data_IF_068266529618
#
_entry.id   IF_068266529618
#
_cell.length_a   1.000
_cell.length_b   1.000
_cell.length_c   1.000
_cell.angle_alpha   90.00
_cell.angle_beta   90.00
_cell.angle_gamma   90.00
#
_symmetry.space_group_name_H-M   'P 1'
#
loop_
_entity.id
_entity.type
_entity.pdbx_description
1 polymer ?
#
# COMPACT_ATOMS: atom_id res chain seq x y z
N UNK A 1 -1.45 18.43 -2.79
CA UNK A 1 -3.13 17.99 -1.53
C UNK A 1 -2.10 16.31 -1.47
N UNK A 2 -1.45 16.19 -0.36
CA UNK A 2 -0.63 14.96 0.34
C UNK A 2 -1.71 14.25 1.36
N UNK A 3 -2.19 12.95 0.22
CA UNK A 3 -3.34 12.74 1.48
C UNK A 3 -2.88 11.92 2.13
N UNK A 4 -2.33 11.94 3.75
CA UNK A 4 -2.17 10.67 4.92
C UNK A 4 -2.83 10.03 4.93
N UNK A 5 -2.26 8.63 4.52
CA UNK A 5 -2.64 7.46 4.10
C UNK A 5 -3.53 6.62 3.03
N UNK A 6 -2.89 7.13 2.01
CA UNK A 6 -3.04 6.23 0.43
C UNK A 6 -1.05 6.19 -0.02
N UNK A 7 -1.46 5.20 -0.17
CA UNK A 7 -0.25 4.53 -0.65
C UNK A 7 0.44 5.03 -2.13
N UNK A 8 -0.90 5.30 -2.97
CA UNK A 8 -0.37 5.81 -4.51
C UNK A 8 -1.58 6.83 -4.66
N UNK A 9 -1.16 7.88 -5.27
CA UNK A 9 -2.23 8.62 -5.88
C UNK A 9 -1.97 9.10 -7.76
N UNK A 10 -3.16 8.74 -8.36
CA UNK A 10 -2.60 8.90 -9.72
C UNK A 10 -3.69 10.24 -9.91
N UNK A 11 -3.32 10.93 -10.64
CA UNK A 11 -3.89 12.14 -11.72
C UNK A 11 -3.75 11.54 -13.24
N UNK A 12 -4.89 11.74 -13.47
CA UNK A 12 -5.09 11.43 -15.06
C UNK A 12 -5.35 12.92 -15.90
N UNK A 13 -4.51 13.60 -16.60
CA UNK A 13 -4.33 14.82 -16.80
C UNK A 13 -5.68 14.95 -18.29
N UNK A 14 -5.64 13.86 -18.83
CA UNK A 14 -6.42 14.01 -19.96
C UNK A 14 -8.05 14.02 -19.32
N UNK A 15 -8.40 13.10 -18.36
CA UNK A 15 -9.71 12.88 -18.10
C UNK A 15 -10.15 13.92 -16.48
N UNK A 16 -8.98 14.55 -15.87
CA UNK A 16 -9.13 15.28 -14.87
C UNK A 16 -9.52 14.03 -13.26
N UNK A 17 -9.46 12.90 -13.72
CA UNK A 17 -10.02 12.06 -12.85
C UNK A 17 -8.90 11.70 -11.83
N UNK A 18 -8.90 11.70 -10.63
CA UNK A 18 -7.84 11.00 -8.96
C UNK A 18 -8.29 10.26 -8.73
N UNK A 19 -7.47 9.15 -8.65
CA UNK A 19 -7.35 7.80 -7.75
C UNK A 19 -6.24 7.77 -6.92
N UNK A 20 -7.42 7.91 -5.88
CA UNK A 20 -6.46 6.98 -4.70
C UNK A 20 -6.33 6.16 -4.54
N UNK A 21 -5.16 4.90 -4.19
CA UNK A 21 -5.23 3.68 -3.61
C UNK A 21 -4.43 3.66 -2.98
N UNK A 22 -4.81 2.47 -2.06
CA UNK A 22 -4.13 2.19 -0.56
C UNK A 22 -4.41 2.48 0.45
N UNK A 23 -5.57 3.07 0.49
CA UNK A 23 -6.23 3.53 2.32
C UNK A 23 -6.46 2.09 2.87
N UNK A 24 -6.20 1.05 2.09
CA UNK A 24 -6.43 0.52 3.47
C UNK A 24 -5.12 -0.87 4.19
N UNK A 25 -4.17 0.01 3.19
CA UNK A 25 -2.34 -0.36 3.73
C UNK A 25 -2.31 -0.02 5.25
N UNK A 26 -2.64 1.22 5.56
CA UNK A 26 -2.66 1.96 6.83
C UNK A 26 -3.67 1.43 7.98
N UNK A 27 -5.00 0.87 7.55
CA UNK A 27 -5.18 -0.13 8.73
C UNK A 27 -5.10 -1.57 8.58
N UNK A 28 -4.69 -2.14 7.41
CA UNK A 28 -3.12 -3.17 8.04
C UNK A 28 -2.50 -3.45 8.40
N UNK A 29 -1.49 -2.34 8.66
CA UNK A 29 -0.33 -2.29 9.26
C UNK A 29 -0.77 -1.62 10.03
N UNK A 30 -1.67 -0.70 11.14
CA UNK A 30 -2.35 -0.84 12.30
C UNK A 30 -2.84 -1.77 13.48
N UNK A 31 -3.31 -2.52 12.30
CA UNK A 31 -3.66 -4.21 13.03
C UNK A 31 -2.63 -4.69 13.21
N UNK A 32 -1.74 -5.07 12.50
CA UNK A 32 -0.22 -6.02 12.96
C UNK A 32 -0.01 -5.21 13.94
N UNK A 33 0.93 -3.97 13.52
CA UNK A 33 1.50 -3.30 15.10
C UNK A 33 0.86 -3.66 16.46
N UNK A 34 -0.33 -3.48 16.50
CA UNK A 34 -1.14 -3.67 17.70
C UNK A 34 -0.89 -5.45 18.20
N UNK A 35 -1.13 -6.00 17.15
CA UNK A 35 -0.78 -7.80 17.52
C UNK A 35 0.86 -8.08 18.05
N UNK A 36 1.61 -7.04 17.42
CA UNK A 36 2.98 -7.28 17.75
C UNK A 36 3.86 -7.02 18.78
N UNK A 37 2.59 -5.68 19.33
CA UNK A 37 2.91 -5.22 20.94
C UNK A 37 2.33 -6.25 21.87
N UNK A 38 1.30 -6.68 21.64
CA UNK A 38 1.05 -7.83 22.95
C UNK A 38 2.18 -8.85 22.78
N UNK A 39 2.45 -9.65 21.70
CA UNK A 39 3.14 -10.61 21.33
C UNK A 39 4.73 -10.14 22.04
N UNK A 40 5.24 -9.01 21.92
CA UNK A 40 6.22 -8.48 22.32
C UNK A 40 6.12 -8.19 23.77
N UNK A 41 5.03 -7.71 24.57
CA UNK A 41 4.97 -7.48 25.78
C UNK A 41 4.55 -9.22 26.30
N UNK A 42 4.27 -9.55 25.74
CA UNK A 42 4.53 -11.78 26.64
C UNK A 42 5.76 -12.10 25.82
N UNK A 43 6.92 -11.81 25.65
CA UNK A 43 7.93 -12.24 25.31
C UNK A 43 8.20 -13.32 23.93
N UNK A 44 7.36 -13.28 23.11
CA UNK A 44 7.00 -14.25 22.17
C UNK A 44 7.62 -14.03 20.97
N UNK A 45 8.65 -13.42 20.37
CA UNK A 45 9.98 -12.67 19.76
C UNK A 45 9.32 -13.98 18.76
N UNK A 46 9.62 -15.33 18.61
CA UNK A 46 9.34 -15.90 17.41
C UNK A 46 7.90 -15.49 16.66
N UNK A 47 6.74 -15.45 17.46
CA UNK A 47 5.56 -15.63 16.92
C UNK A 47 5.84 -14.00 16.07
N UNK A 48 6.48 -12.88 16.80
CA UNK A 48 6.48 -11.67 16.28
C UNK A 48 7.05 -11.29 15.17
N UNK A 49 8.34 -12.00 14.81
CA UNK A 49 8.88 -12.51 13.38
C UNK A 49 7.83 -13.13 12.16
N UNK A 50 7.25 -14.35 13.17
CA UNK A 50 6.07 -14.83 11.64
C UNK A 50 4.81 -13.65 11.22
N UNK A 51 4.42 -12.83 12.09
CA UNK A 51 3.67 -11.97 12.23
C UNK A 51 4.19 -10.71 10.89
N UNK A 52 5.32 -10.54 11.52
CA UNK A 52 6.17 -9.12 10.51
C UNK A 52 5.92 -10.19 9.16
N UNK A 53 6.77 -10.77 8.89
CA UNK A 53 6.65 -11.51 7.76
C UNK A 53 5.35 -11.79 6.91
N UNK A 54 4.42 -12.40 7.60
CA UNK A 54 3.12 -12.37 7.30
C UNK A 54 2.15 -10.93 6.88
N UNK A 55 2.60 -10.05 7.66
CA UNK A 55 2.15 -8.23 7.13
C UNK A 55 2.92 -7.70 6.01
N UNK A 56 4.32 -8.14 6.34
CA UNK A 56 4.90 -7.86 4.57
C UNK A 56 4.59 -8.70 3.55
N UNK A 57 3.92 -9.70 3.53
CA UNK A 57 3.34 -10.59 2.81
C UNK A 57 2.47 -9.75 1.79
N UNK A 58 1.47 -9.45 2.95
CA UNK A 58 -0.03 -8.40 2.56
C UNK A 58 0.62 -7.44 1.66
N UNK A 59 1.59 -6.41 2.38
CA UNK A 59 1.79 -5.11 1.80
C UNK A 59 2.63 -5.58 0.29
N UNK A 60 3.10 -6.37 0.06
CA UNK A 60 3.73 -6.62 -1.13
C UNK A 60 2.70 -7.25 -2.44
N UNK A 61 1.98 -8.00 -2.07
CA UNK A 61 0.61 -8.35 -2.39
C UNK A 61 -0.41 -7.06 -2.52
N UNK A 62 -0.40 -6.04 -2.36
CA UNK A 62 -1.14 -5.01 -2.53
C UNK A 62 -0.48 -3.97 -3.09
N UNK A 63 1.03 -4.06 -3.22
CA UNK A 63 1.36 -3.22 -3.82
C UNK A 63 1.80 -3.70 -5.21
N UNK A 64 1.92 -4.98 -5.23
CA UNK A 64 1.68 -5.64 -6.60
C UNK A 64 0.36 -5.03 -7.50
N UNK A 65 -1.03 -5.33 -6.59
CA UNK A 65 -1.89 -5.16 -7.52
C UNK A 65 -2.09 -3.44 -7.67
N UNK A 66 -1.67 -2.65 -6.65
CA UNK A 66 -1.33 -1.42 -7.25
C UNK A 66 -1.24 -1.09 -8.02
N UNK A 67 0.23 -1.34 -8.37
CA UNK A 67 0.84 -1.28 -9.53
C UNK A 67 0.26 -1.14 -11.17
N UNK A 68 0.15 -3.25 -10.73
CA UNK A 68 -0.72 -3.34 -12.03
C UNK A 68 -1.71 -2.80 -12.40
N UNK A 69 -2.62 -2.12 -11.56
CA UNK A 69 -4.12 -1.54 -11.49
C UNK A 69 -3.65 -0.05 -12.26
N UNK A 70 -2.43 0.89 -11.83
CA UNK A 70 -1.47 1.72 -11.83
C UNK A 70 -1.76 1.85 -13.99
N UNK A 71 -0.61 0.67 -14.10
CA UNK A 71 -0.30 0.44 -15.36
C UNK A 71 -1.58 0.00 -16.28
N UNK A 72 -2.75 -0.74 -16.17
CA UNK A 72 -3.53 -0.74 -17.00
C UNK A 72 -4.48 0.27 -16.97
N UNK A 73 -4.35 1.08 -16.08
CA UNK A 73 -5.37 2.49 -16.76
C UNK A 73 -4.42 3.18 -17.38
N UNK A 74 -2.99 3.30 -17.22
CA UNK A 74 -1.92 4.09 -18.28
C UNK A 74 -2.34 4.03 -19.77
N UNK A 75 -2.65 2.30 -19.64
CA UNK A 75 -2.61 1.60 -21.30
C UNK A 75 -4.14 1.74 -21.85
N UNK A 76 -4.74 1.66 -20.75
CA UNK A 76 -6.32 2.21 -20.97
C UNK A 76 -6.50 3.87 -21.89
N UNK A 77 -5.99 4.06 -20.71
CA UNK A 77 -5.61 5.93 -21.75
C UNK A 77 -5.08 6.17 -22.53
N UNK A 78 -4.07 5.68 -23.39
CA UNK A 78 -3.12 5.89 -23.78
C UNK A 78 -2.63 6.63 -23.68
N UNK A 79 -1.97 6.84 -22.22
CA UNK A 79 -1.06 8.11 -21.49
C UNK A 79 0.12 7.52 -21.02
N UNK A 80 1.12 8.50 -20.90
CA UNK A 80 2.59 7.94 -20.41
C UNK A 80 2.38 8.42 -18.69
N UNK A 81 3.24 7.17 -18.35
CA UNK A 81 3.27 6.82 -17.52
C UNK A 81 4.62 8.18 -16.75
N UNK A 82 3.95 8.95 -15.91
CA UNK A 82 5.10 10.01 -15.12
C UNK A 82 5.44 9.58 -13.91
N UNK A 83 6.27 8.96 -13.14
CA UNK A 83 6.32 8.80 -11.33
C UNK A 83 7.14 10.51 -10.70
N UNK A 84 7.05 10.74 -9.81
CA UNK A 84 7.96 11.72 -8.85
C UNK A 84 9.28 10.90 -8.69
N UNK A 85 10.52 11.82 -8.64
CA UNK A 85 11.75 11.23 -8.39
C UNK A 85 11.75 11.07 -6.97
N UNK A 86 12.12 10.43 -6.41
CA UNK A 86 12.49 10.08 -5.16
C UNK A 86 13.38 9.84 -4.47
#
# INVERSE_FOLDING_TARGET
MNTTGHCAVVGNSRTGKVMKLGKMAYHIHNKYKNIMRDLQRKGKYRKVKRIRNREQKIINELNHKMSRKIVYMAKDSKSDLKMENL
#
